data_IF_548457643612
#
_entry.id   IF_548457643612
#
_cell.length_a   1.000
_cell.length_b   1.000
_cell.length_c   1.000
_cell.angle_alpha   90.00
_cell.angle_beta   90.00
_cell.angle_gamma   90.00
#
_symmetry.space_group_name_H-M   'P 1'
#
loop_
_entity.id
_entity.type
_entity.pdbx_description
1 polymer ?
#
# COMPACT_ATOMS: atom_id res chain seq x y z
N UNK A 1 -28.62 -11.63 21.80
CA UNK A 1 -28.88 -10.03 21.16
C UNK A 1 -28.05 -10.68 19.55
N UNK A 2 -28.77 -10.82 18.51
CA UNK A 2 -28.02 -11.14 17.15
C UNK A 2 -27.61 -9.55 16.90
N UNK A 3 -25.93 -9.41 16.82
CA UNK A 3 -25.56 -8.06 15.91
C UNK A 3 -26.05 -8.09 14.35
N UNK A 4 -27.19 -7.46 14.06
CA UNK A 4 -27.52 -7.15 12.52
C UNK A 4 -26.43 -6.96 11.99
N UNK A 5 -25.44 -7.60 11.01
CA UNK A 5 -24.37 -7.43 9.75
C UNK A 5 -24.93 -6.86 8.75
N UNK A 6 -23.81 -5.43 9.05
CA UNK A 6 -24.16 -4.14 8.05
C UNK A 6 -23.93 -4.96 6.62
N UNK A 7 -24.38 -4.42 6.06
CA UNK A 7 -24.08 -4.23 4.27
C UNK A 7 -22.96 -3.77 4.28
N UNK A 8 -22.32 -2.56 4.38
CA UNK A 8 -21.24 -1.25 4.33
C UNK A 8 -20.96 -1.23 5.48
N UNK A 9 -19.07 -1.88 5.37
CA UNK A 9 -18.72 -1.12 6.65
C UNK A 9 -17.02 -0.23 6.24
N UNK A 10 -16.75 -0.36 7.51
CA UNK A 10 -14.95 -0.19 7.18
C UNK A 10 -14.36 -1.24 7.23
N UNK A 11 -12.75 -1.16 6.67
CA UNK A 11 -11.88 -2.46 6.69
C UNK A 11 -12.07 -3.49 8.11
N UNK A 12 -12.50 -2.74 8.92
CA UNK A 12 -11.90 -2.96 10.11
C UNK A 12 -13.16 -3.86 10.58
N UNK A 13 -14.32 -3.26 10.83
CA UNK A 13 -16.02 -3.78 10.87
C UNK A 13 -15.80 -5.19 9.80
N UNK A 14 -15.65 -5.21 8.25
CA UNK A 14 -15.21 -6.31 7.81
C UNK A 14 -14.66 -7.19 8.46
N UNK A 15 -13.26 -6.87 8.38
CA UNK A 15 -12.34 -7.90 8.58
C UNK A 15 -12.63 -8.60 9.96
N UNK A 16 -13.12 -7.64 11.29
CA UNK A 16 -14.09 -8.81 12.55
C UNK A 16 -15.27 -9.35 12.16
N UNK A 17 -16.04 -9.30 10.71
CA UNK A 17 -17.23 -9.89 10.32
C UNK A 17 -18.75 -9.21 11.02
N UNK A 18 -18.58 -7.82 11.44
CA UNK A 18 -19.35 -6.95 11.60
C UNK A 18 -20.02 -6.29 10.06
N UNK A 19 -19.90 -6.51 9.21
CA UNK A 19 -20.24 -6.07 7.81
C UNK A 19 -19.77 -6.95 7.11
N UNK A 20 -20.48 -6.64 5.78
CA UNK A 20 -20.45 -7.44 4.24
C UNK A 20 -19.49 -7.47 3.42
N UNK A 21 -19.66 -5.99 3.08
CA UNK A 21 -18.28 -5.48 2.23
C UNK A 21 -17.44 -3.87 3.08
N UNK A 22 -16.91 -3.32 1.97
CA UNK A 22 -16.57 -2.26 2.25
C UNK A 22 -17.74 -1.42 1.00
N UNK A 23 -17.13 0.50 1.58
CA UNK A 23 -17.88 0.88 0.25
C UNK A 23 -17.48 0.73 -1.11
N UNK A 24 -16.27 0.55 -0.73
CA UNK A 24 -15.60 -0.04 -2.38
C UNK A 24 -15.75 -1.85 -2.71
N UNK A 25 -16.05 -2.16 -1.83
CA UNK A 25 -16.94 -3.57 -2.19
C UNK A 25 -15.66 -4.69 -1.66
N UNK A 26 -14.68 -4.06 -1.02
CA UNK A 26 -13.86 -5.53 -0.44
C UNK A 26 -14.22 -6.03 0.65
N UNK A 27 -14.41 -6.98 0.67
CA UNK A 27 -14.61 -8.65 1.42
C UNK A 27 -13.42 -9.06 2.25
N UNK A 28 -13.73 -10.01 3.31
CA UNK A 28 -12.64 -10.43 4.19
C UNK A 28 -11.44 -10.44 3.64
N UNK A 29 -11.65 -11.73 2.53
CA UNK A 29 -10.55 -12.40 1.77
C UNK A 29 -9.72 -11.35 0.42
N UNK A 30 -10.19 -9.80 0.71
CA UNK A 30 -9.60 -9.01 0.20
C UNK A 30 -8.85 -8.37 1.08
N UNK A 31 -8.61 -8.52 2.50
CA UNK A 31 -8.25 -7.83 3.32
C UNK A 31 -7.25 -8.40 4.18
N UNK A 32 -6.03 -7.58 5.08
CA UNK A 32 -5.24 -8.20 5.37
C UNK A 32 -4.72 -7.27 6.81
N UNK A 33 -4.06 -7.80 7.77
CA UNK A 33 -3.44 -7.20 8.75
C UNK A 33 -2.04 -6.75 8.66
N UNK A 34 -1.76 -5.53 8.63
CA UNK A 34 -0.38 -5.01 8.21
C UNK A 34 0.60 -4.72 9.84
N UNK A 35 2.02 -4.99 9.88
CA UNK A 35 2.61 -5.34 10.87
C UNK A 35 2.20 -4.31 12.25
N UNK A 36 1.76 -3.13 11.51
CA UNK A 36 1.10 -2.36 12.40
C UNK A 36 -0.24 -2.25 13.01
N UNK A 37 -0.66 -3.20 12.97
CA UNK A 37 -1.77 -3.91 13.23
C UNK A 37 -2.94 -3.13 12.20
N UNK A 38 -3.07 -2.09 11.31
CA UNK A 38 -4.35 -2.06 10.36
C UNK A 38 -4.73 -3.04 9.58
N UNK A 39 -5.84 -2.53 9.09
CA UNK A 39 -6.51 -3.44 8.22
C UNK A 39 -6.32 -2.61 6.71
N UNK A 40 -5.52 -3.45 5.47
CA UNK A 40 -5.50 -2.50 4.41
C UNK A 40 -5.92 -3.65 3.29
N UNK A 41 -5.87 -3.53 2.14
CA UNK A 41 -6.34 -3.78 0.95
C UNK A 41 -5.06 -4.85 0.75
N UNK A 42 -4.87 -6.29 0.27
CA UNK A 42 -4.02 -7.12 0.09
C UNK A 42 -3.40 -6.21 -1.16
N UNK A 43 -4.13 -6.27 -2.42
CA UNK A 43 -3.92 -5.52 -3.46
C UNK A 43 -2.92 -4.21 -3.44
N UNK A 44 -3.69 -3.35 -2.40
CA UNK A 44 -2.68 -2.31 -2.33
C UNK A 44 -0.77 -1.98 -1.84
N UNK A 45 -1.26 -3.26 -0.29
CA UNK A 45 -0.06 -3.76 -0.23
C UNK A 45 0.82 -4.38 -1.13
N UNK A 46 0.87 -5.00 -1.79
CA UNK A 46 1.36 -5.79 -3.09
C UNK A 46 1.94 -4.73 -3.79
N UNK A 47 1.09 -4.00 -4.25
CA UNK A 47 1.53 -2.59 -5.46
C UNK A 47 2.62 -1.98 -4.60
N UNK A 48 2.81 -1.72 -3.35
CA UNK A 48 3.24 -0.67 -2.49
C UNK A 48 4.85 -1.17 -3.01
N UNK A 49 4.89 -2.82 -2.14
CA UNK A 49 6.09 -3.56 -2.43
C UNK A 49 6.89 -3.49 -3.80
N UNK A 50 6.02 -3.53 -4.79
CA UNK A 50 6.72 -3.98 -5.97
C UNK A 50 7.40 -2.54 -6.58
N UNK A 51 6.47 -1.55 -6.37
CA UNK A 51 6.79 -0.19 -6.69
C UNK A 51 8.19 0.62 -5.55
N UNK A 52 8.62 0.10 -4.29
CA UNK A 52 9.40 0.10 -3.62
C UNK A 52 10.59 -0.59 -4.46
N UNK A 53 10.21 -2.05 -4.93
CA UNK A 53 11.19 -2.24 -5.56
C UNK A 53 11.98 -2.05 -6.62
N UNK A 54 10.73 -1.56 -7.77
CA UNK A 54 11.24 -0.46 -8.49
C UNK A 54 12.45 0.68 -8.59
N UNK A 55 12.15 1.28 -7.21
CA UNK A 55 12.21 2.69 -7.19
C UNK A 55 13.79 1.79 -6.55
N UNK A 56 14.22 0.99 -5.93
CA UNK A 56 15.57 0.42 -5.54
C UNK A 56 16.56 0.31 -6.81
N UNK A 57 15.82 -0.49 -7.63
CA UNK A 57 16.43 -1.58 -8.61
C UNK A 57 16.51 0.34 -9.76
N UNK A 58 15.96 1.08 -9.87
CA UNK A 58 16.04 2.67 -10.48
C UNK A 58 17.63 3.27 -9.75
N UNK A 59 17.67 2.97 -8.91
CA UNK A 59 18.97 3.32 -7.66
C UNK A 59 18.30 4.44 -6.67
N UNK A 60 17.17 4.23 -6.48
CA UNK A 60 16.59 5.68 -5.72
C UNK A 60 16.55 4.72 -4.28
N UNK A 61 16.79 5.66 -3.47
CA UNK A 61 17.55 5.31 -2.08
C UNK A 61 16.64 6.41 -1.28
N UNK A 62 16.56 6.37 0.02
CA UNK A 62 16.13 7.06 0.90
C UNK A 62 16.80 7.21 2.14
N UNK A 63 17.45 7.96 2.63
CA UNK A 63 18.27 8.24 3.65
C UNK A 63 17.49 8.61 5.41
N UNK A 64 17.46 8.08 6.35
CA UNK A 64 16.44 8.45 7.56
C UNK A 64 16.74 9.64 8.12
N UNK A 65 15.81 10.97 8.29
CA UNK A 65 15.81 12.10 8.69
C UNK A 65 16.35 13.07 7.12
N UNK A 66 16.97 12.68 6.52
CA UNK A 66 16.81 13.42 5.35
C UNK A 66 15.84 13.42 4.26
N UNK A 67 15.41 14.94 4.32
CA UNK A 67 14.55 14.90 3.15
C UNK A 67 15.21 15.37 1.66
N UNK A 68 14.81 14.28 0.48
CA UNK A 68 15.48 14.93 -1.05
C UNK A 68 15.41 13.68 -1.36
N UNK A 69 15.61 13.66 -2.67
CA UNK A 69 15.76 12.51 -3.65
C UNK A 69 17.45 11.63 -3.36
N UNK A 70 18.06 11.05 -3.44
CA UNK A 70 18.96 9.91 -3.52
C UNK A 70 19.05 9.11 -4.30
N UNK A 71 20.05 9.07 -5.27
CA UNK A 71 20.23 8.26 -6.28
C UNK A 71 21.93 7.70 -6.59
N UNK A 72 22.04 6.50 -6.49
CA UNK A 72 23.18 6.01 -6.48
C UNK A 72 23.69 5.80 -8.36
N UNK A 73 24.40 5.71 -8.50
CA UNK A 73 24.93 5.62 -9.92
C UNK A 73 25.05 7.35 -10.82
N UNK A 74 26.22 7.50 -11.78
CA UNK A 74 26.09 8.53 -12.42
C UNK A 74 24.78 9.27 -12.62
N UNK A 75 24.59 10.85 -12.74
CA UNK A 75 23.43 11.39 -13.32
C UNK A 75 23.17 11.01 -14.99
N UNK A 76 22.52 10.71 -15.34
CA UNK A 76 22.70 10.45 -16.49
C UNK A 76 21.89 11.91 -17.09
N UNK A 77 23.35 12.27 -17.50
CA UNK A 77 22.99 13.74 -18.31
C UNK A 77 22.14 13.50 -19.72
N UNK A 78 20.84 13.98 -20.05
CA UNK A 78 20.62 13.97 -20.98
C UNK A 78 21.35 14.20 -22.09
N UNK A 79 22.16 13.46 -23.05
CA UNK A 79 23.06 14.06 -24.30
C UNK A 79 21.82 14.64 -25.08
N UNK A 80 22.10 15.75 -25.06
CA UNK A 80 21.78 16.81 -26.04
C UNK A 80 21.47 16.12 -27.49
N UNK A 81 20.68 16.04 -28.42
CA UNK A 81 20.62 15.34 -29.45
C UNK A 81 21.01 16.63 -30.33
N UNK A 82 21.73 16.65 -30.64
CA UNK A 82 22.38 17.67 -31.79
C UNK A 82 22.14 17.55 -33.35
#
# INVERSE_FOLDING_TARGET
>A
MVEKVKAVGTKLEVWKGKAKHTSGGLTKDKLMKNKRGKVISKKKHAAGIKAMARLKKLGYTTKKGQFGVFRHGKKVTKKSKK
#
